data_IF_153535337862
#
_entry.id   IF_153535337862
#
_cell.length_a   1.000
_cell.length_b   1.000
_cell.length_c   1.000
_cell.angle_alpha   90.00
_cell.angle_beta   90.00
_cell.angle_gamma   90.00
#
_symmetry.space_group_name_H-M   'P 1'
#
loop_
_entity.id
_entity.type
_entity.pdbx_description
1 polymer ?
#
# COMPACT_ATOMS: atom_id res chain seq x y z
N UNK A 1 -7.32 21.97 -15.29
CA UNK A 1 -7.61 21.24 -13.85
C UNK A 1 -6.27 21.88 -12.79
N UNK A 2 -6.84 22.81 -11.95
CA UNK A 2 -6.07 23.85 -11.14
C UNK A 2 -5.35 23.24 -10.26
N UNK A 3 -4.26 23.36 -9.52
CA UNK A 3 -3.26 22.57 -8.34
C UNK A 3 -4.42 22.84 -6.87
N UNK A 4 -4.98 23.80 -7.21
CA UNK A 4 -5.66 24.48 -5.78
C UNK A 4 -6.93 23.61 -6.00
N UNK A 5 -7.88 23.23 -6.86
CA UNK A 5 -9.16 22.51 -7.31
C UNK A 5 -8.88 21.67 -6.43
N UNK A 6 -7.47 20.65 -6.89
CA UNK A 6 -7.54 19.40 -5.73
C UNK A 6 -7.12 19.48 -4.22
N UNK A 7 -6.84 20.94 -3.76
CA UNK A 7 -6.41 20.87 -2.31
C UNK A 7 -8.22 21.75 -1.57
N UNK A 8 -8.68 21.73 -1.89
CA UNK A 8 -9.98 22.03 -1.46
C UNK A 8 -11.02 20.79 -1.34
N UNK A 9 -10.65 19.68 -2.21
CA UNK A 9 -11.43 18.31 -1.84
C UNK A 9 -10.99 17.54 -0.95
N UNK A 10 -10.09 17.40 -0.31
CA UNK A 10 -9.14 16.72 0.92
C UNK A 10 -9.45 16.91 2.36
N UNK A 11 -10.75 18.37 2.04
CA UNK A 11 -10.62 18.70 3.82
C UNK A 11 -12.27 17.71 4.30
N UNK A 12 -12.89 16.95 3.97
CA UNK A 12 -13.98 16.18 4.34
C UNK A 12 -13.74 15.52 5.34
N UNK A 13 -12.22 14.60 6.02
CA UNK A 13 -12.42 13.49 6.51
C UNK A 13 -11.26 13.49 7.77
N UNK A 14 -11.24 14.53 8.37
CA UNK A 14 -11.11 15.21 9.65
C UNK A 14 -9.72 14.49 9.90
N UNK A 15 -9.07 13.82 9.57
CA UNK A 15 -7.74 13.31 9.51
C UNK A 15 -6.52 14.18 8.97
N UNK A 16 -5.83 15.82 9.72
CA UNK A 16 -5.08 16.36 9.34
C UNK A 16 -3.67 15.24 8.28
N UNK A 17 -4.33 15.08 7.25
CA UNK A 17 -3.05 14.43 5.80
C UNK A 17 -1.92 15.25 6.36
N UNK A 18 -0.66 14.44 6.46
CA UNK A 18 0.65 15.19 6.28
C UNK A 18 0.91 15.60 5.04
N UNK A 19 2.06 16.92 4.93
CA UNK A 19 2.94 16.88 3.43
C UNK A 19 3.61 15.38 2.90
N UNK A 20 3.78 14.79 3.71
CA UNK A 20 4.59 13.39 3.57
C UNK A 20 3.69 12.54 2.91
N UNK A 21 2.06 12.45 3.25
CA UNK A 21 0.85 11.75 2.68
C UNK A 21 0.79 12.11 1.06
N UNK A 22 0.81 13.48 0.55
CA UNK A 22 0.60 13.57 -0.62
C UNK A 22 1.72 13.03 -1.79
N UNK A 23 3.39 13.03 -0.84
CA UNK A 23 4.61 13.15 -1.24
C UNK A 23 4.96 11.70 -1.71
N UNK A 24 4.43 10.45 -1.40
CA UNK A 24 4.31 9.24 -1.86
C UNK A 24 3.42 8.95 -2.66
N UNK A 25 2.31 9.65 -2.24
CA UNK A 25 1.25 9.05 -3.64
C UNK A 25 1.43 10.06 -5.18
N UNK A 26 2.00 11.17 -5.23
CA UNK A 26 2.94 12.17 -5.98
C UNK A 26 4.03 10.30 -6.49
N UNK A 27 4.91 10.47 -6.04
CA UNK A 27 6.06 9.13 -6.38
C UNK A 27 5.50 8.16 -6.82
N UNK A 28 4.28 7.53 -6.40
CA UNK A 28 3.15 6.15 -6.95
C UNK A 28 2.80 7.02 -8.44
N UNK A 29 1.79 7.49 -8.40
CA UNK A 29 1.62 8.80 -9.32
C UNK A 29 2.70 8.42 -10.97
N UNK A 30 4.29 8.77 -10.69
CA UNK A 30 4.86 8.67 -11.27
C UNK A 30 5.54 7.66 -12.02
N UNK A 31 5.29 6.36 -10.94
CA UNK A 31 5.41 4.91 -11.90
C UNK A 31 4.64 4.52 -12.73
N UNK A 32 3.43 4.96 -12.31
CA UNK A 32 2.47 4.61 -13.25
C UNK A 32 2.89 5.48 -14.85
N UNK A 33 2.68 6.64 -14.65
CA UNK A 33 3.56 7.32 -15.94
C UNK A 33 4.47 6.84 -16.81
N UNK A 34 5.46 6.36 -15.99
CA UNK A 34 6.38 5.40 -16.21
C UNK A 34 6.26 4.26 -17.11
N UNK A 35 5.21 3.15 -15.97
CA UNK A 35 5.02 2.43 -16.83
C UNK A 35 3.73 2.84 -18.38
N UNK A 36 3.14 3.46 -18.31
CA UNK A 36 2.37 3.92 -19.65
C UNK A 36 3.81 4.16 -20.89
N UNK A 37 4.41 4.64 -20.49
CA UNK A 37 5.88 5.70 -21.31
C UNK A 37 6.88 4.33 -21.66
N UNK A 38 6.41 3.01 -21.08
CA UNK A 38 7.80 1.99 -21.31
C UNK A 38 8.46 1.62 -21.59
N UNK A 39 9.42 3.02 -20.61
CA UNK A 39 10.72 2.91 -20.47
C UNK A 39 11.11 2.44 -18.97
N UNK A 40 11.61 1.03 -19.05
CA UNK A 40 11.71 -0.04 -18.04
C UNK A 40 13.05 1.10 -16.71
N UNK A 41 13.80 1.63 -17.44
CA UNK A 41 14.89 2.29 -16.82
C UNK A 41 14.09 3.27 -15.89
N UNK A 42 13.30 3.81 -16.21
CA UNK A 42 12.20 5.01 -15.45
C UNK A 42 11.38 4.29 -14.60
N UNK A 43 11.09 2.98 -15.21
CA UNK A 43 10.06 2.58 -14.07
C UNK A 43 10.74 2.06 -12.88
N UNK A 44 11.98 1.93 -13.19
CA UNK A 44 12.70 0.68 -11.97
C UNK A 44 12.76 2.18 -10.80
N UNK A 45 13.47 3.49 -11.63
CA UNK A 45 14.06 4.35 -11.12
C UNK A 45 12.95 4.92 -10.10
N UNK A 46 11.94 4.98 -10.60
CA UNK A 46 11.08 6.18 -10.06
C UNK A 46 9.85 5.00 -8.65
N UNK A 47 10.43 3.74 -8.95
CA UNK A 47 9.75 2.63 -8.22
C UNK A 47 10.93 2.65 -6.77
N UNK A 48 11.91 2.60 -7.19
CA UNK A 48 13.08 2.76 -6.02
C UNK A 48 12.92 3.83 -5.33
N UNK A 49 12.44 5.32 -5.85
CA UNK A 49 12.12 6.23 -5.03
C UNK A 49 10.96 6.31 -4.22
N UNK A 50 9.83 5.65 -4.73
CA UNK A 50 8.55 5.74 -4.36
C UNK A 50 8.71 4.88 -3.08
N UNK A 51 10.06 3.53 -3.22
CA UNK A 51 10.56 2.34 -2.04
C UNK A 51 10.83 3.08 -1.02
N UNK A 52 11.67 4.63 -0.86
CA UNK A 52 12.33 5.05 -0.48
C UNK A 52 11.37 5.84 0.51
N UNK A 53 10.86 6.76 -0.27
CA UNK A 53 9.75 7.65 0.41
C UNK A 53 8.87 7.09 1.46
N UNK A 54 8.54 5.81 1.19
CA UNK A 54 7.28 4.98 1.49
C UNK A 54 8.04 4.45 3.09
N UNK A 55 9.11 3.54 3.15
CA UNK A 55 9.52 3.69 4.06
C UNK A 55 10.00 4.74 5.15
N UNK A 56 10.78 5.91 4.60
CA UNK A 56 10.57 6.64 5.56
C UNK A 56 9.64 7.59 6.42
N UNK A 57 8.23 6.92 5.53
CA UNK A 57 6.38 7.51 6.26
C UNK A 57 6.56 6.78 7.18
N UNK A 58 7.09 5.57 7.51
CA UNK A 58 6.67 4.60 8.72
C UNK A 58 4.45 4.71 8.79
N UNK A 59 4.30 4.97 7.35
CA UNK A 59 2.66 4.43 7.38
C UNK A 59 2.52 3.17 6.56
N UNK A 60 1.76 2.59 6.61
CA UNK A 60 1.08 1.56 6.05
C UNK A 60 0.35 1.60 4.50
N UNK A 61 -0.11 2.78 4.57
CA UNK A 61 -0.39 2.91 2.97
C UNK A 61 0.79 3.21 2.05
N UNK A 62 1.82 3.53 2.64
CA UNK A 62 2.20 3.88 1.34
C UNK A 62 3.07 2.03 0.86
N UNK A 63 3.02 1.45 2.02
CA UNK A 63 3.76 0.35 1.50
C UNK A 63 2.66 -0.89 0.57
N UNK A 64 1.71 -0.79 0.94
CA UNK A 64 0.60 -1.15 -0.24
C UNK A 64 0.66 -0.71 -1.41
N UNK A 65 0.92 0.70 -1.47
CA UNK A 65 0.90 1.09 -2.82
C UNK A 65 2.44 1.16 -3.62
N UNK A 66 3.60 0.90 -2.94
CA UNK A 66 4.90 0.26 -3.41
C UNK A 66 4.65 -0.92 -3.72
N UNK A 67 4.02 -1.64 -3.31
CA UNK A 67 3.56 -3.31 -3.36
C UNK A 67 2.88 -3.42 -4.74
N UNK A 68 1.78 -2.50 -5.26
CA UNK A 68 1.28 -2.73 -6.55
C UNK A 68 1.63 -2.21 -7.37
N UNK A 69 2.43 -0.95 -7.35
CA UNK A 69 3.40 -0.79 -8.34
C UNK A 69 4.50 -1.61 -8.24
N UNK A 70 5.19 -2.26 -7.70
CA UNK A 70 6.15 -3.24 -7.88
C UNK A 70 5.69 -4.52 -8.85
N UNK A 71 4.11 -4.62 -8.82
CA UNK A 71 3.21 -5.64 -9.65
C UNK A 71 3.39 -4.79 -10.83
N UNK A 72 2.96 -4.08 -10.87
CA UNK A 72 2.60 -3.19 -12.65
C UNK A 72 3.92 -3.28 -13.17
N UNK A 73 5.16 -2.83 -12.58
CA UNK A 73 6.54 -2.58 -13.21
C UNK A 73 7.38 -4.64 -13.68
N UNK A 74 6.92 -5.19 -12.54
CA UNK A 74 6.85 -6.52 -13.30
C UNK A 74 6.40 -7.38 -14.27
N UNK A 75 4.83 -7.25 -14.41
CA UNK A 75 4.10 -7.13 -15.18
C UNK A 75 4.82 -6.14 -16.84
N UNK A 76 4.75 -4.92 -16.97
CA UNK A 76 5.37 -4.06 -17.95
C UNK A 76 6.56 -4.58 -18.21
N UNK A 77 7.87 -5.13 -17.80
CA UNK A 77 9.21 -5.48 -17.80
C UNK A 77 9.30 -6.78 -18.41
N UNK A 78 8.36 -7.55 -17.88
CA UNK A 78 8.51 -9.36 -17.60
C UNK A 78 9.13 -10.23 -16.67
N UNK A 79 9.65 -8.84 -15.84
CA UNK A 79 10.64 -9.53 -14.31
C UNK A 79 9.65 -9.78 -13.75
N UNK A 80 8.20 -10.11 -13.72
CA UNK A 80 7.39 -10.72 -12.55
C UNK A 80 7.65 -11.19 -11.35
N UNK A 81 8.50 -12.37 -11.38
CA UNK A 81 8.48 -12.90 -9.92
C UNK A 81 9.98 -11.97 -9.13
N UNK A 82 11.03 -11.38 -9.94
CA UNK A 82 11.53 -10.45 -9.02
C UNK A 82 11.04 -9.45 -8.73
N UNK A 83 9.68 -9.06 -9.40
CA UNK A 83 9.04 -8.06 -8.23
C UNK A 83 8.13 -8.06 -7.68
N UNK A 84 7.41 -9.43 -8.07
CA UNK A 84 6.22 -10.09 -7.06
C UNK A 84 7.26 -10.31 -5.67
N UNK A 85 8.53 -10.93 -6.13
CA UNK A 85 9.34 -10.41 -4.24
C UNK A 85 9.64 -9.56 -3.44
N UNK A 86 9.46 -8.44 -4.34
CA UNK A 86 9.86 -6.77 -4.33
C UNK A 86 8.06 -6.64 -3.25
N UNK A 87 7.30 -6.90 -4.01
CA UNK A 87 5.63 -6.41 -3.69
C UNK A 87 5.52 -7.45 -2.41
N UNK A 88 6.19 -8.38 -2.07
CA UNK A 88 6.17 -9.33 -0.84
C UNK A 88 6.66 -9.02 0.33
N UNK A 89 7.56 -8.30 -0.18
CA UNK A 89 8.39 -7.74 0.90
C UNK A 89 7.06 -6.33 1.46
N UNK A 90 6.93 -5.73 0.90
CA UNK A 90 6.11 -4.17 0.80
C UNK A 90 5.16 -5.21 1.34
N UNK A 91 4.51 -5.55 1.29
CA UNK A 91 3.34 -6.01 2.05
C UNK A 91 3.36 -6.77 3.27
N UNK A 92 4.66 -7.45 3.58
CA UNK A 92 5.24 -7.43 5.32
C UNK A 92 5.44 -6.00 6.00
N UNK A 93 5.90 -5.14 5.20
CA UNK A 93 6.42 -3.85 6.03
C UNK A 93 4.88 -3.53 6.50
N UNK A 94 3.60 -3.49 5.32
CA UNK A 94 2.50 -2.84 5.85
C UNK A 94 1.76 -3.78 6.75
N UNK A 95 1.62 -5.19 6.60
CA UNK A 95 1.14 -5.85 7.60
C UNK A 95 1.66 -5.12 8.91
N UNK A 96 3.04 -5.24 9.33
CA UNK A 96 3.72 -4.78 10.27
C UNK A 96 3.38 -3.48 10.82
N UNK A 97 3.07 -2.38 10.10
CA UNK A 97 2.67 -1.31 10.35
C UNK A 97 1.66 -1.00 10.60
N UNK A 98 0.20 -1.60 10.10
CA UNK A 98 -0.91 -1.57 9.90
C UNK A 98 -1.31 -2.10 11.48
N UNK A 99 -0.32 -3.71 11.83
CA UNK A 99 -0.90 -3.92 13.07
C UNK A 99 -0.44 -3.38 14.48
N UNK A 100 0.67 -2.64 14.21
CA UNK A 100 0.91 -1.51 15.10
C UNK A 100 0.43 -0.49 15.58
N UNK A 101 -0.07 0.23 14.15
CA UNK A 101 -1.35 0.94 14.39
C UNK A 101 -2.91 1.36 14.75
N UNK A 102 -3.08 -0.70 14.46
CA UNK A 102 -4.28 -0.94 15.09
C UNK A 102 -5.37 -0.95 13.85
N UNK A 103 -5.11 -0.57 12.97
CA UNK A 103 -5.21 -0.49 11.95
C UNK A 103 -6.21 -1.72 10.83
N UNK A 104 -7.48 -2.09 10.91
CA UNK A 104 -8.04 -3.35 10.44
C UNK A 104 -8.25 -3.04 8.98
N UNK A 105 -7.94 -1.33 8.74
CA UNK A 105 -8.26 -1.38 6.87
C UNK A 105 -6.53 -1.98 6.75
N UNK A 106 -5.50 -1.51 7.18
CA UNK A 106 -4.18 -1.60 6.80
C UNK A 106 -3.72 -3.28 6.50
N UNK A 107 -4.14 -4.02 7.36
CA UNK A 107 -4.00 -5.60 7.71
C UNK A 107 -4.60 -6.39 6.63
N UNK A 108 -6.39 -6.03 6.59
CA UNK A 108 -7.05 -6.33 5.05
C UNK A 108 -6.25 -6.27 3.66
N UNK A 109 -6.07 -5.13 3.66
CA UNK A 109 -5.57 -4.39 2.00
C UNK A 109 -3.66 -5.41 2.15
N UNK A 110 -3.17 -5.43 3.31
CA UNK A 110 -1.86 -5.72 3.08
C UNK A 110 -2.59 -7.62 2.68
N UNK A 111 -3.24 -7.90 3.46
CA UNK A 111 -3.79 -9.81 3.22
C UNK A 111 -4.06 -9.75 1.47
N UNK A 112 -5.06 -8.68 1.39
CA UNK A 112 -5.08 -8.86 -0.06
C UNK A 112 -3.33 -8.38 -1.08
N UNK A 113 -3.05 -7.86 -0.93
CA UNK A 113 -1.65 -8.23 -1.31
C UNK A 113 -0.99 -9.23 -1.54
N UNK A 114 -0.93 -9.73 -0.20
CA UNK A 114 -0.04 -11.37 -0.21
C UNK A 114 -1.28 -12.43 -1.26
N UNK A 115 -2.64 -12.48 -1.44
CA UNK A 115 -3.42 -13.31 -2.21
C UNK A 115 -2.73 -12.97 -3.92
N UNK A 116 -2.59 -11.46 -4.11
CA UNK A 116 -2.08 -11.05 -5.43
C UNK A 116 -0.89 -11.69 -5.83
N UNK A 117 -0.41 -12.05 -4.94
CA UNK A 117 1.33 -12.90 -4.89
C UNK A 117 1.27 -14.58 -4.71
N UNK A 118 -0.14 -14.87 -4.63
CA UNK A 118 0.10 -16.36 -4.45
C UNK A 118 0.40 -17.13 -2.49
N UNK A 119 0.47 -15.97 -1.83
CA UNK A 119 0.99 -16.62 -0.46
C UNK A 119 -0.43 -15.99 0.50
N UNK A 120 -1.36 -17.40 -0.61
CA UNK A 120 -2.65 -17.97 0.48
C UNK A 120 -2.66 -18.06 1.86
N UNK A 121 -1.65 -18.70 2.45
CA UNK A 121 -1.57 -18.88 3.65
C UNK A 121 -1.15 -17.60 4.56
N UNK A 122 -0.54 -16.86 3.78
CA UNK A 122 0.07 -15.70 4.40
C UNK A 122 -1.38 -14.53 4.86
N UNK A 123 -2.26 -14.43 3.63
CA UNK A 123 -3.39 -13.77 3.45
C UNK A 123 -4.18 -14.18 4.65
N UNK A 124 -4.54 -15.74 4.76
CA UNK A 124 -5.42 -16.02 5.68
C UNK A 124 -5.28 -15.75 7.20
N UNK A 125 -3.87 -16.14 7.21
CA UNK A 125 -3.33 -15.21 8.74
C UNK A 125 -3.50 -13.72 9.10
N UNK A 126 -3.46 -13.38 8.16
CA UNK A 126 -3.32 -11.89 7.88
C UNK A 126 -5.01 -11.53 8.61
N UNK A 127 -5.73 -12.15 7.99
CA UNK A 127 -7.09 -12.18 8.10
C UNK A 127 -7.64 -12.52 9.53
N UNK A 128 -6.85 -13.47 9.67
CA UNK A 128 -7.55 -14.16 11.15
C UNK A 128 -6.87 -12.91 12.12
N UNK A 129 -5.54 -12.46 12.04
CA UNK A 129 -5.18 -11.48 12.92
C UNK A 129 -5.73 -9.91 12.97
N UNK A 130 -6.68 -9.77 11.66
CA UNK A 130 -7.62 -8.60 12.10
C UNK A 130 -8.85 -8.80 12.46
N UNK A 131 -9.59 -10.06 12.27
CA UNK A 131 -10.70 -10.60 13.42
C UNK A 131 -10.16 -10.57 14.60
N UNK A 132 -8.93 -10.47 15.08
CA UNK A 132 -8.09 -11.02 16.53
C UNK A 132 -8.54 -9.71 16.81
N UNK A 133 -8.45 -8.42 16.10
CA UNK A 133 -8.08 -7.04 16.24
C UNK A 133 -9.25 -6.49 16.62
N UNK A 134 -10.02 -7.09 15.68
CA UNK A 134 -11.97 -6.29 16.05
C UNK A 134 -12.42 -7.06 16.78
N UNK A 135 -12.14 -8.04 17.56
CA UNK A 135 -12.74 -8.74 18.70
C UNK A 135 -12.61 -7.79 20.17
N UNK A 136 -11.16 -7.56 19.93
CA UNK A 136 -10.35 -6.77 21.33
C UNK A 136 -10.41 -5.57 21.46
N UNK A 137 -11.28 -4.82 19.90
CA UNK A 137 -10.95 -3.53 20.58
C UNK A 137 -12.61 -3.10 20.18
N UNK A 138 -13.46 -4.00 20.00
CA UNK A 138 -15.08 -3.90 20.03
C UNK A 138 -15.28 -3.38 18.37
N UNK A 139 -14.18 -3.50 17.42
CA UNK A 139 -14.71 -3.11 15.94
C UNK A 139 -15.50 -3.94 15.37
N UNK A 140 -16.01 -5.28 15.65
CA UNK A 140 -16.29 -6.12 15.09
C UNK A 140 -18.38 -5.92 14.95
N UNK A 141 -18.93 -6.32 14.16
CA UNK A 141 -20.37 -6.09 13.85
C UNK A 141 -20.49 -6.12 15.44
N UNK A 142 -22.23 -5.46 15.21
CA UNK A 142 -22.87 -5.38 16.42
C UNK A 142 -23.26 -6.44 17.24
N UNK A 143 -22.79 -7.38 18.31
CA UNK A 143 -23.89 -8.15 18.99
C UNK A 143 -24.78 -7.83 18.53
N UNK A 144 -25.58 -8.28 18.09
CA UNK A 144 -27.19 -8.16 18.34
C UNK A 144 -27.45 -8.56 19.58
N UNK A 145 -28.53 -8.45 20.44
CA UNK A 145 -29.20 -9.35 22.08
C UNK A 145 -29.18 -10.58 21.27
#
# INVERSE_FOLDING_TARGET
>A
MSAEERRVRWAVTGRTESPRDFRWAEQVARVEDAVVGGDATAMLRTWQAACLEALGSQQWEPMIAVGDAALRVGRATGFTIAFEAKARQAYHVALFRAHKQVSLEGIRRAAGGFDQVGDREVAEQALRLAQGLAERHGLGAPRLP
#
